data_IF_086178201941
#
_entry.id   IF_086178201941
#
_cell.length_a   1.000
_cell.length_b   1.000
_cell.length_c   1.000
_cell.angle_alpha   90.00
_cell.angle_beta   90.00
_cell.angle_gamma   90.00
#
_symmetry.space_group_name_H-M   'P 1'
#
loop_
_entity.id
_entity.type
_entity.pdbx_description
1 polymer ?
#
# COMPACT_ATOMS: atom_id res chain seq x y z
N UNK A 1 -27.83 6.53 1.77
CA UNK A 1 -27.94 5.78 0.53
C UNK A 1 -28.30 4.34 0.90
N UNK A 2 -28.87 3.55 1.69
CA UNK A 2 -29.03 2.12 1.60
C UNK A 2 -29.25 1.45 0.66
N UNK A 3 -29.54 1.93 -0.37
CA UNK A 3 -29.23 0.66 -2.24
C UNK A 3 -28.19 0.74 -2.51
N UNK A 4 -26.85 1.01 -2.29
CA UNK A 4 -25.83 0.18 -2.06
C UNK A 4 -25.59 -1.20 -1.86
N UNK A 5 -26.13 -0.63 -0.18
CA UNK A 5 -25.66 -2.26 0.67
C UNK A 5 -26.49 -3.17 0.02
N UNK A 6 -27.57 -2.76 -0.50
CA UNK A 6 -28.72 -3.62 -0.80
C UNK A 6 -28.56 -4.58 -2.72
N UNK A 7 -27.56 -3.57 -3.14
CA UNK A 7 -27.80 -3.85 -4.46
C UNK A 7 -26.99 -5.33 -4.85
N UNK A 8 -27.34 -6.06 -6.08
CA UNK A 8 -26.95 -7.26 -5.91
C UNK A 8 -25.71 -7.84 -6.06
N UNK A 9 -25.13 -6.95 -7.10
CA UNK A 9 -23.55 -6.87 -7.35
C UNK A 9 -22.62 -6.74 -5.97
N UNK A 10 -23.46 -5.31 -5.06
CA UNK A 10 -22.20 -5.44 -3.72
C UNK A 10 -22.90 -6.93 -2.82
N UNK A 11 -24.08 -7.72 -2.74
CA UNK A 11 -24.04 -8.73 -2.19
C UNK A 11 -23.45 -10.06 -2.73
N UNK A 12 -23.24 -9.98 -3.81
CA UNK A 12 -22.39 -10.77 -4.87
C UNK A 12 -20.87 -11.14 -4.17
N UNK A 13 -20.27 -9.84 -4.09
CA UNK A 13 -19.19 -9.29 -3.28
C UNK A 13 -18.70 -9.83 -2.25
N UNK A 14 -19.51 -9.54 -1.29
CA UNK A 14 -19.58 -9.66 0.01
C UNK A 14 -19.47 -11.25 -0.04
N UNK A 15 -20.35 -11.89 -0.82
CA UNK A 15 -20.65 -13.84 -0.67
C UNK A 15 -19.02 -14.21 -1.03
N UNK A 16 -18.52 -13.60 -2.15
CA UNK A 16 -17.03 -13.71 -2.34
C UNK A 16 -15.99 -13.73 -1.44
N UNK A 17 -16.06 -12.61 -0.86
CA UNK A 17 -14.87 -12.86 0.53
C UNK A 17 -15.24 -13.51 1.53
N UNK A 18 -16.25 -13.45 1.43
CA UNK A 18 -16.81 -14.19 2.81
C UNK A 18 -16.49 -16.06 2.43
N UNK A 19 -16.52 -16.22 1.26
CA UNK A 19 -16.08 -17.94 1.07
C UNK A 19 -14.58 -17.73 0.64
N UNK A 20 -14.08 -16.95 0.23
CA UNK A 20 -12.16 -16.92 -0.24
C UNK A 20 -12.29 -16.82 1.56
N UNK A 21 -12.38 -16.15 2.13
CA UNK A 21 -11.66 -16.30 3.56
C UNK A 21 -11.81 -17.38 4.27
N UNK A 22 -13.27 -18.03 4.52
CA UNK A 22 -13.65 -19.41 4.79
C UNK A 22 -12.73 -20.50 4.50
N UNK A 23 -12.05 -20.31 3.00
CA UNK A 23 -11.47 -21.32 2.14
C UNK A 23 -10.00 -20.64 2.74
N UNK A 24 -9.58 -19.97 3.33
CA UNK A 24 -8.05 -19.26 3.34
C UNK A 24 -7.52 -19.24 1.83
N UNK A 25 -8.48 -18.58 1.04
CA UNK A 25 -7.48 -18.14 -0.62
C UNK A 25 -7.11 -17.16 -0.21
N UNK A 26 -6.37 -16.35 -1.16
CA UNK A 26 -5.81 -15.42 -1.06
C UNK A 26 -6.49 -14.25 -1.83
N UNK A 27 -7.08 -13.11 -0.92
CA UNK A 27 -7.23 -12.23 -1.31
C UNK A 27 -6.80 -10.83 -1.00
N UNK A 28 -6.37 -10.73 -2.09
CA UNK A 28 -5.65 -9.21 -2.89
C UNK A 28 -6.34 -7.98 -2.55
N UNK A 29 -5.64 -7.09 -2.28
CA UNK A 29 -6.29 -5.52 -2.38
C UNK A 29 -5.12 -4.65 -2.33
N UNK A 30 -5.63 -3.78 -3.76
CA UNK A 30 -5.07 -2.63 -4.33
C UNK A 30 -5.84 -1.24 -3.98
N UNK A 31 -5.16 -0.28 -3.25
CA UNK A 31 -5.57 0.78 -3.03
C UNK A 31 -5.21 1.75 -3.28
N UNK A 32 -5.77 2.99 -3.97
CA UNK A 32 -5.08 4.46 -4.07
C UNK A 32 -5.10 5.28 -2.72
N UNK A 33 -4.17 6.08 -2.82
CA UNK A 33 -4.08 7.15 -1.28
C UNK A 33 -5.16 7.46 -0.58
N UNK A 34 -5.90 7.96 -1.18
CA UNK A 34 -7.68 8.48 -0.92
C UNK A 34 -8.05 7.62 0.22
N UNK A 35 -8.11 6.40 0.61
CA UNK A 35 -8.44 5.16 1.03
C UNK A 35 -7.41 5.37 2.40
N UNK A 36 -6.55 5.86 2.54
CA UNK A 36 -5.85 6.21 3.85
C UNK A 36 -5.87 7.83 3.98
N UNK A 37 -6.09 8.38 3.43
CA UNK A 37 -6.00 9.87 3.44
C UNK A 37 -7.66 10.58 3.76
N UNK A 38 -8.53 9.84 3.60
CA UNK A 38 -9.89 9.97 4.28
C UNK A 38 -9.86 8.93 5.34
N UNK A 39 -9.09 8.41 5.90
CA UNK A 39 -9.33 7.61 7.47
C UNK A 39 -9.38 6.55 7.45
N UNK A 40 -9.45 5.60 6.28
CA UNK A 40 -10.27 4.30 5.78
C UNK A 40 -9.12 3.37 7.06
N UNK A 41 -8.23 4.16 7.64
CA UNK A 41 -7.20 2.88 7.81
C UNK A 41 -7.63 1.72 9.02
N UNK A 42 -8.12 2.40 9.81
CA UNK A 42 -8.94 1.09 10.74
C UNK A 42 -9.49 0.02 10.44
N UNK A 43 -10.19 0.49 8.74
CA UNK A 43 -11.18 -1.08 8.37
C UNK A 43 -9.99 -1.71 7.46
N UNK A 44 -9.27 -1.33 7.08
CA UNK A 44 -7.95 -1.88 6.22
C UNK A 44 -6.91 -3.14 7.00
N UNK A 45 -7.24 -2.28 8.28
CA UNK A 45 -6.23 -3.19 9.52
C UNK A 45 -6.99 -3.84 10.05
N UNK A 46 -8.52 -3.84 10.08
CA UNK A 46 -9.96 -4.45 11.05
C UNK A 46 -9.61 -5.79 9.35
N UNK A 47 -9.86 -5.61 8.52
CA UNK A 47 -10.37 -6.90 7.25
C UNK A 47 -8.82 -7.20 7.20
N UNK A 48 -7.25 -7.02 7.50
CA UNK A 48 -6.29 -7.44 7.00
C UNK A 48 -6.56 -8.47 8.73
N UNK A 49 -6.51 -7.79 9.67
CA UNK A 49 -6.57 -9.17 11.17
C UNK A 49 -7.75 -10.22 10.92
N UNK A 50 -8.39 -9.89 10.25
CA UNK A 50 -9.63 -10.77 9.98
C UNK A 50 -9.79 -12.02 8.62
N UNK A 51 -8.65 -11.43 7.73
CA UNK A 51 -8.20 -12.40 7.48
C UNK A 51 -9.50 -12.16 5.49
N UNK A 52 -10.17 -11.03 5.56
CA UNK A 52 -10.13 -10.61 4.19
C UNK A 52 -9.44 -9.81 3.59
N UNK A 53 -8.26 -9.58 3.47
CA UNK A 53 -7.09 -9.12 3.03
C UNK A 53 -5.88 -9.79 3.43
N UNK A 54 -5.19 -10.79 2.36
CA UNK A 54 -3.87 -11.63 2.51
C UNK A 54 -2.81 -10.64 1.83
N UNK A 55 -3.15 -9.74 0.97
CA UNK A 55 -2.02 -8.67 0.67
C UNK A 55 -2.57 -7.25 0.24
N UNK A 56 -2.21 -6.64 0.83
CA UNK A 56 -2.38 -4.94 0.48
C UNK A 56 -1.63 -4.59 -0.40
N UNK A 57 -1.93 -3.93 -1.31
CA UNK A 57 -0.75 -3.16 -2.13
C UNK A 57 -1.45 -1.31 -2.70
N UNK A 58 -0.61 -0.35 -2.32
CA UNK A 58 -1.24 0.99 -2.78
C UNK A 58 0.02 1.39 -3.51
N UNK A 59 -0.62 2.84 -4.51
CA UNK A 59 0.96 3.88 -4.84
C UNK A 59 1.78 4.04 -3.84
N UNK A 60 2.72 5.35 -4.41
CA UNK A 60 3.79 5.60 -3.38
C UNK A 60 3.43 6.84 -2.58
N UNK A 61 2.24 7.65 -3.23
CA UNK A 61 1.26 8.66 -2.41
C UNK A 61 0.17 7.63 -0.97
N UNK A 62 -0.07 6.52 -1.01
CA UNK A 62 -1.02 5.78 -0.31
C UNK A 62 0.65 5.88 1.23
N UNK A 63 1.68 5.21 0.62
CA UNK A 63 2.75 4.98 1.97
C UNK A 63 2.62 6.31 2.37
N UNK A 64 3.26 7.39 1.75
CA UNK A 64 3.54 9.06 2.25
C UNK A 64 2.35 9.65 3.22
N UNK A 65 0.75 9.37 2.98
CA UNK A 65 -0.19 9.13 3.45
C UNK A 65 0.14 8.86 5.15
N UNK A 66 0.17 7.31 5.10
CA UNK A 66 0.49 6.52 6.16
C UNK A 66 1.30 6.44 6.86
N UNK A 67 2.45 6.92 6.38
CA UNK A 67 3.81 7.63 7.24
C UNK A 67 3.69 8.71 8.14
N UNK A 68 3.00 9.81 7.39
CA UNK A 68 2.75 11.01 7.92
C UNK A 68 1.82 10.69 9.17
N UNK A 69 0.55 10.15 8.84
CA UNK A 69 -0.77 9.95 9.64
C UNK A 69 0.17 9.31 11.36
N UNK A 70 1.00 8.35 10.35
CA UNK A 70 2.02 7.56 12.37
C UNK A 70 2.80 8.35 12.75
N UNK A 71 3.64 9.36 12.37
CA UNK A 71 3.93 10.32 12.94
C UNK A 71 3.64 11.73 13.40
N UNK A 72 2.67 12.08 13.20
CA UNK A 72 1.94 13.24 12.93
C UNK A 72 0.11 13.19 13.83
N UNK A 73 -0.19 12.25 12.99
CA UNK A 73 -1.55 11.69 13.20
C UNK A 73 -2.77 12.84 12.27
N UNK A 74 -1.92 13.38 11.39
CA UNK A 74 -3.05 14.15 10.34
C UNK A 74 -1.87 14.13 9.21
N UNK A 75 -2.24 14.57 8.07
CA UNK A 75 -1.41 14.04 6.72
C UNK A 75 -2.15 15.29 5.70
N UNK A 76 -1.41 15.74 4.38
CA UNK A 76 -2.06 16.27 3.68
C UNK A 76 -1.98 17.77 3.86
N UNK A 77 -1.58 18.43 2.84
CA UNK A 77 -1.06 20.03 2.80
C UNK A 77 -2.26 20.88 1.65
N UNK A 78 -2.24 21.82 2.29
CA UNK A 78 -3.33 23.12 1.56
C UNK A 78 -2.54 23.27 -0.36
N UNK A 79 -2.34 22.36 -1.01
CA UNK A 79 -1.73 22.35 -2.38
C UNK A 79 -1.68 23.44 -3.29
N UNK A 80 -2.47 24.50 -3.46
CA UNK A 80 -2.99 25.93 -4.23
C UNK A 80 -1.77 26.73 -3.57
N UNK A 81 -1.97 26.77 -2.34
CA UNK A 81 -1.07 27.88 -1.71
C UNK A 81 0.55 27.09 -1.82
N UNK A 82 1.02 26.28 -1.66
CA UNK A 82 1.93 25.31 -1.23
C UNK A 82 2.68 25.48 -2.89
N UNK A 83 2.57 25.40 -3.56
CA UNK A 83 2.70 25.42 -4.87
C UNK A 83 3.07 26.56 -5.34
N UNK A 84 2.54 27.63 -5.31
CA UNK A 84 2.87 28.79 -5.28
C UNK A 84 4.17 29.58 -4.84
N UNK A 85 4.66 28.99 -3.90
CA UNK A 85 5.27 29.74 -2.83
C UNK A 85 6.79 28.49 -2.95
N UNK A 86 6.51 27.19 -3.57
CA UNK A 86 7.49 26.60 -3.75
C UNK A 86 7.71 25.39 -2.54
N UNK A 87 6.64 25.53 -1.51
CA UNK A 87 6.48 24.89 -0.14
C UNK A 87 6.19 23.51 -0.46
N UNK A 88 5.39 22.96 -1.64
CA UNK A 88 4.48 21.94 -1.44
C UNK A 88 5.38 20.77 -1.56
N UNK A 89 4.79 19.92 -0.62
CA UNK A 89 5.85 18.41 -0.57
C UNK A 89 7.73 18.45 0.49
N UNK A 90 7.42 19.48 0.72
CA UNK A 90 8.87 20.24 1.10
C UNK A 90 9.12 19.84 3.04
N UNK A 91 8.42 18.75 3.46
CA UNK A 91 8.29 18.28 5.04
C UNK A 91 9.52 17.20 4.99
N UNK A 92 10.75 17.86 5.37
CA UNK A 92 12.23 17.83 6.11
C UNK A 92 11.57 16.02 6.50
N UNK A 93 10.97 16.17 7.48
CA UNK A 93 10.68 14.61 8.33
C UNK A 93 10.32 13.40 7.56
N UNK A 94 8.87 13.85 6.66
CA UNK A 94 8.38 13.24 5.78
C UNK A 94 9.64 12.70 4.20
N UNK A 95 10.20 13.51 3.57
CA UNK A 95 11.39 13.49 2.88
C UNK A 95 12.51 12.80 3.46
N UNK A 96 13.13 13.04 4.56
CA UNK A 96 14.63 12.37 4.74
C UNK A 96 13.98 10.94 5.61
N UNK A 97 13.19 11.06 6.55
CA UNK A 97 13.18 9.51 7.03
C UNK A 97 12.65 8.65 6.08
N UNK A 98 11.73 8.86 5.15
CA UNK A 98 11.54 7.84 4.00
C UNK A 98 12.61 7.57 3.08
N UNK A 99 13.19 8.58 2.55
CA UNK A 99 13.95 8.16 1.96
C UNK A 99 15.48 7.07 2.76
N UNK A 100 14.95 7.70 3.76
CA UNK A 100 16.69 7.15 5.10
C UNK A 100 15.92 5.41 4.89
N UNK A 101 14.83 4.86 5.36
CA UNK A 101 14.00 4.23 5.82
C UNK A 101 13.90 3.48 4.38
N UNK A 102 13.96 3.51 3.05
CA UNK A 102 14.14 3.00 1.66
C UNK A 102 15.39 2.85 1.89
N UNK A 103 16.81 3.51 1.44
CA UNK A 103 17.67 2.95 0.74
C UNK A 103 18.56 2.11 2.65
N UNK A 104 17.91 2.26 3.68
CA UNK A 104 18.43 1.07 4.48
C UNK A 104 17.43 -0.04 4.56
N UNK A 105 16.55 -0.68 3.72
CA UNK A 105 15.62 -1.49 3.59
C UNK A 105 16.23 -2.21 1.99
N UNK A 106 16.71 -0.92 0.47
CA UNK A 106 17.34 -1.79 -0.14
C UNK A 106 18.74 -2.56 -0.02
N UNK A 107 19.51 -1.79 1.09
CA UNK A 107 21.02 -2.56 1.65
C UNK A 107 20.48 -3.50 2.24
N UNK A 108 19.51 -4.60 2.83
CA UNK A 108 18.88 -5.06 3.68
C UNK A 108 17.61 -6.32 2.28
N UNK A 109 18.01 -5.90 1.12
CA UNK A 109 17.12 -6.51 0.11
C UNK A 109 15.89 -6.37 0.34
N UNK A 110 15.12 -5.77 1.22
CA UNK A 110 13.40 -5.29 1.59
C UNK A 110 12.99 -5.21 0.75
N UNK A 111 11.09 -5.23 0.79
CA UNK A 111 10.44 -4.65 -0.13
C UNK A 111 10.32 -2.52 0.17
N UNK A 112 9.78 -2.20 -0.49
CA UNK A 112 9.50 -0.53 0.04
C UNK A 112 8.69 -0.58 1.07
N UNK A 113 7.41 -1.28 1.11
CA UNK A 113 6.32 -1.55 2.39
C UNK A 113 7.12 -2.18 3.61
N UNK A 114 8.34 -3.18 3.36
CA UNK A 114 8.76 -4.05 4.09
C UNK A 114 9.85 -2.77 5.24
N UNK A 115 10.54 -1.27 4.49
CA UNK A 115 11.59 -0.68 4.64
C UNK A 115 10.79 -0.01 5.17
N UNK A 116 9.68 0.64 4.97
CA UNK A 116 8.90 1.63 6.24
C UNK A 116 8.75 1.11 7.54
N UNK A 117 7.76 -0.27 7.13
CA UNK A 117 7.48 -0.77 8.74
C UNK A 117 8.80 -0.74 9.58
N UNK A 118 10.05 -1.81 8.95
CA UNK A 118 11.50 -1.40 9.82
C UNK A 118 11.81 -0.41 10.24
N UNK A 119 11.55 0.60 9.38
CA UNK A 119 12.33 1.83 9.69
C UNK A 119 11.12 2.38 10.93
N UNK A 120 9.82 2.02 11.35
CA UNK A 120 8.77 2.78 12.41
C UNK A 120 8.97 2.19 13.35
N UNK A 121 9.27 0.55 13.30
CA UNK A 121 9.57 -0.32 14.40
C UNK A 121 10.77 0.20 15.08
N UNK A 122 11.70 0.59 14.21
CA UNK A 122 13.19 0.75 15.20
C UNK A 122 13.03 1.52 15.62
N UNK A 123 12.19 2.88 15.37
CA UNK A 123 11.87 4.66 16.06
C UNK A 123 10.64 4.62 16.58
N UNK A 124 10.29 3.81 17.80
CA UNK A 124 9.11 3.84 17.99
C UNK A 124 8.60 5.09 18.70
N UNK A 125 9.46 5.80 19.54
CA UNK A 125 9.38 7.20 19.84
C UNK A 125 9.12 8.57 18.77
N UNK A 126 9.43 8.23 17.36
CA UNK A 126 8.76 9.20 16.26
C UNK A 126 7.67 8.86 15.63
N UNK A 127 6.91 7.87 16.20
CA UNK A 127 5.89 6.95 16.05
C UNK A 127 4.68 6.85 16.74
N UNK A 128 3.99 8.11 17.43
CA UNK A 128 3.42 8.03 18.61
C UNK A 128 1.86 7.69 18.08
N UNK A 129 1.48 7.25 16.73
CA UNK A 129 0.28 6.68 15.98
C UNK A 129 0.53 6.10 15.28
N UNK A 130 1.52 4.50 15.09
CA UNK A 130 2.21 3.82 14.57
C UNK A 130 1.09 2.66 14.25
N UNK A 131 -0.20 2.61 15.42
CA UNK A 131 -1.12 1.57 15.27
C UNK A 131 -2.54 2.16 14.62
N UNK A 132 -2.33 3.16 14.08
CA UNK A 132 -3.56 3.35 12.84
C UNK A 132 -2.92 3.33 11.72
N UNK A 133 -1.33 2.95 11.85
CA UNK A 133 -0.80 2.70 10.99
C UNK A 133 -0.57 1.25 9.99
N UNK A 134 -1.04 1.39 8.49
CA UNK A 134 -1.59 0.20 8.08
C UNK A 134 -0.45 -0.33 7.40
N UNK A 135 1.00 -0.13 7.03
CA UNK A 135 2.04 -0.70 6.45
C UNK A 135 2.27 -1.62 7.85
N UNK A 136 2.21 -0.61 8.76
CA UNK A 136 2.96 -0.87 10.18
C UNK A 136 2.14 -2.26 10.66
N UNK A 137 0.85 -2.08 10.79
CA UNK A 137 0.39 -3.29 11.52
C UNK A 137 0.09 -4.57 10.27
N UNK A 138 0.05 -4.38 9.43
CA UNK A 138 0.67 -5.36 7.99
C UNK A 138 1.87 -5.95 7.88
N UNK A 139 2.66 -5.44 8.47
CA UNK A 139 4.15 -6.22 8.94
C UNK A 139 4.07 -6.99 10.11
N UNK A 140 3.89 -6.23 11.22
CA UNK A 140 2.84 -6.71 12.43
C UNK A 140 2.16 -8.07 12.45
N UNK A 141 1.61 -8.43 11.65
CA UNK A 141 0.43 -9.42 11.14
C UNK A 141 1.42 -10.51 10.11
N UNK A 142 2.10 -10.13 9.64
CA UNK A 142 3.14 -10.55 8.21
C UNK A 142 1.91 -10.67 7.38
N UNK A 143 1.23 -9.93 6.92
CA UNK A 143 0.26 -9.12 5.74
C UNK A 143 1.43 -8.63 5.09
N UNK A 144 1.90 -9.57 4.06
CA UNK A 144 2.64 -8.47 2.66
C UNK A 144 1.57 -6.98 2.44
N UNK A 145 2.51 -6.28 2.46
CA UNK A 145 1.99 -4.33 2.38
C UNK A 145 3.16 -4.16 1.01
N UNK A 146 2.47 -3.81 -0.03
CA UNK A 146 3.72 -3.83 -1.29
C UNK A 146 3.27 -2.16 -1.93
N UNK A 147 4.18 -1.45 -2.33
CA UNK A 147 4.42 -0.17 -2.69
C UNK A 147 4.41 -0.12 -4.43
N UNK A 148 3.80 0.65 -5.00
CA UNK A 148 3.92 0.34 -6.35
C UNK A 148 4.25 1.99 -7.02
N UNK A 149 5.57 2.50 -6.81
CA UNK A 149 6.06 3.70 -7.63
C UNK A 149 6.30 4.34 -8.57
N UNK A 150 5.35 5.15 -9.09
CA UNK A 150 6.10 5.99 -10.48
C UNK A 150 6.82 7.17 -10.11
N UNK A 151 8.01 6.86 -10.64
CA UNK A 151 9.00 7.79 -10.17
C UNK A 151 8.82 9.48 -10.73
N UNK A 152 8.92 10.78 -9.82
CA UNK A 152 8.77 11.68 -10.23
C UNK A 152 7.30 12.35 -9.52
N UNK A 153 6.21 11.29 -8.86
CA UNK A 153 5.14 11.41 -9.11
C UNK A 153 4.99 12.00 -7.60
N UNK A 154 5.58 11.01 -6.87
CA UNK A 154 5.55 11.54 -4.94
C UNK A 154 6.30 12.85 -4.64
N UNK A 155 5.59 13.14 -3.57
CA UNK A 155 6.62 14.28 -3.01
C UNK A 155 8.01 14.10 -2.20
N UNK A 156 8.20 12.76 -1.62
CA UNK A 156 9.63 12.46 -1.50
C UNK A 156 10.65 12.47 -2.69
N UNK A 157 10.19 12.25 -3.61
CA UNK A 157 11.05 12.00 -4.99
C UNK A 157 11.93 13.72 -4.98
N UNK A 158 11.49 14.89 -4.63
CA UNK A 158 11.56 16.16 -4.52
C UNK A 158 12.75 16.32 -3.50
N UNK A 159 12.98 15.52 -2.22
CA UNK A 159 14.15 15.36 -1.38
C UNK A 159 15.25 15.30 -1.65
N UNK A 160 16.37 16.28 -1.21
CA UNK A 160 17.78 15.93 -1.85
C UNK A 160 18.06 14.49 -1.30
N UNK A 161 17.95 13.91 -0.37
CA UNK A 161 18.38 12.35 -0.08
C UNK A 161 17.03 11.21 -1.09
N UNK A 162 16.72 11.96 -1.99
CA UNK A 162 16.05 10.60 -3.08
C UNK A 162 16.88 9.95 -3.13
N UNK A 163 17.01 8.64 -3.52
CA UNK A 163 17.97 7.61 -3.96
C UNK A 163 17.15 6.71 -4.93
N UNK A 164 16.72 7.55 -5.88
CA UNK A 164 15.71 6.52 -7.38
C UNK A 164 16.60 4.88 -7.41
N UNK A 165 17.70 4.72 -7.22
CA UNK A 165 18.07 3.78 -7.48
C UNK A 165 17.34 2.62 -6.28
N UNK A 166 17.87 2.66 -4.70
CA UNK A 166 17.01 2.36 -3.65
C UNK A 166 15.01 2.81 -4.07
N UNK A 167 14.79 3.26 -4.29
CA UNK A 167 13.38 3.31 -4.88
C UNK A 167 12.74 2.39 -5.96
N UNK A 168 13.98 2.47 -6.89
CA UNK A 168 13.46 0.97 -8.32
C UNK A 168 13.79 -0.24 -7.39
N UNK A 169 14.56 -0.60 -6.48
CA UNK A 169 14.73 -1.99 -6.08
C UNK A 169 13.83 -2.16 -5.26
N UNK A 170 13.32 -1.48 -4.55
CA UNK A 170 12.58 -1.72 -3.15
C UNK A 170 10.96 -1.64 -3.91
N UNK A 171 10.91 -0.80 -4.69
CA UNK A 171 9.14 -1.12 -5.53
C UNK A 171 9.45 -2.27 -6.50
N UNK A 172 10.55 -2.18 -7.53
CA UNK A 172 10.87 -3.70 -8.08
C UNK A 172 10.59 -5.18 -7.36
N UNK A 173 11.04 -4.83 -6.22
CA UNK A 173 10.91 -6.11 -5.57
C UNK A 173 9.40 -6.39 -4.83
N UNK A 174 8.85 -5.18 -4.39
CA UNK A 174 7.19 -5.49 -4.19
C UNK A 174 6.54 -5.66 -5.14
N UNK A 175 6.88 -5.13 -6.19
CA UNK A 175 5.90 -5.95 -7.69
C UNK A 175 6.45 -7.48 -7.81
N UNK A 176 7.55 -8.08 -7.35
CA UNK A 176 7.70 -9.32 -7.13
C UNK A 176 6.97 -10.07 -5.82
N UNK A 177 6.65 -9.79 -5.52
CA UNK A 177 5.81 -9.96 -3.78
C UNK A 177 4.34 -10.08 -4.62
N UNK A 178 3.70 -9.24 -5.06
CA UNK A 178 2.22 -8.84 -5.25
C UNK A 178 2.31 -9.75 -6.74
N UNK A 179 2.97 -10.12 -7.28
CA UNK A 179 2.91 -11.41 -8.78
C UNK A 179 2.55 -12.40 -8.18
N UNK A 180 3.88 -13.02 -7.08
CA UNK A 180 3.56 -13.86 -6.14
C UNK A 180 2.13 -14.28 -5.64
N UNK A 181 1.77 -13.41 -4.78
CA UNK A 181 0.49 -13.49 -4.65
C UNK A 181 -0.83 -13.47 -5.22
N UNK A 182 -0.45 -13.01 -6.21
CA UNK A 182 -1.70 -12.57 -7.91
C UNK A 182 -1.59 -14.42 -7.97
N UNK A 183 -0.63 -15.27 -8.27
CA UNK A 183 -0.74 -16.54 -8.53
C UNK A 183 -1.67 -17.13 -7.47
N UNK A 184 -1.60 -16.94 -6.39
CA UNK A 184 -2.29 -17.77 -5.39
C UNK A 184 -3.67 -17.59 -5.43
N UNK A 185 -4.77 -16.25 -6.31
CA UNK A 185 -5.99 -16.60 -6.54
C UNK A 185 -6.62 -17.98 -6.92
N UNK A 186 -5.90 -18.27 -7.85
CA UNK A 186 -6.70 -19.48 -8.63
C UNK A 186 -8.01 -19.49 -8.66
N UNK A 187 -8.77 -20.19 -8.29
CA UNK A 187 -10.18 -20.12 -9.43
C UNK A 187 -11.39 -19.04 -7.92
N UNK A 188 -10.91 -19.73 -6.44
CA UNK A 188 -11.52 -18.82 -6.14
C UNK A 188 -11.10 -17.63 -4.67
N UNK A 189 -10.23 -17.60 -5.06
CA UNK A 189 -9.74 -16.09 -4.78
C UNK A 189 -10.10 -14.82 -5.57
N UNK A 190 -9.94 -13.82 -4.65
CA UNK A 190 -10.30 -12.11 -4.63
C UNK A 190 -8.97 -11.52 -4.86
N UNK A 191 -9.78 -10.40 -6.04
CA UNK A 191 -8.87 -8.93 -6.40
C UNK A 191 -9.76 -8.01 -6.21
N UNK A 192 -8.93 -6.89 -5.20
CA UNK A 192 -10.02 -5.76 -5.58
C UNK A 192 -9.21 -4.64 -5.80
N UNK A 193 -10.19 -3.70 -6.17
CA UNK A 193 -9.37 -2.33 -6.40
C UNK A 193 -9.99 -1.67 -6.20
N UNK A 194 -9.59 -0.46 -5.28
CA UNK A 194 -10.38 0.79 -4.40
C UNK A 194 -10.00 1.61 -4.59
N UNK A 195 -10.22 2.81 -5.26
CA UNK A 195 -9.70 4.12 -5.40
C UNK A 195 -8.65 4.61 -5.59
N UNK A 196 -7.95 3.53 -7.25
CA UNK A 196 -7.10 3.51 -7.81
C UNK A 196 -7.33 2.99 -9.39
N UNK A 197 -7.28 4.47 -9.75
CA UNK A 197 -7.55 4.36 -11.68
C UNK A 197 -6.79 3.92 -12.95
N UNK A 198 -5.70 4.54 -11.96
CA UNK A 198 -4.73 3.53 -13.17
C UNK A 198 -3.79 2.88 -12.75
N UNK A 199 -2.97 3.03 -11.45
CA UNK A 199 -1.77 2.09 -11.05
C UNK A 199 -1.91 0.38 -10.95
N UNK A 200 -3.38 0.77 -9.78
CA UNK A 200 -3.83 -0.77 -9.28
C UNK A 200 -4.03 -1.42 -10.48
N UNK A 201 -4.68 -1.30 -11.55
CA UNK A 201 -5.35 -1.96 -12.60
C UNK A 201 -4.05 -2.30 -13.71
N UNK A 202 -3.35 -1.37 -13.58
CA UNK A 202 -1.78 -1.71 -14.16
C UNK A 202 -0.93 -2.68 -13.63
N UNK A 203 -0.61 -2.72 -12.62
CA UNK A 203 -0.14 -3.49 -11.95
C UNK A 203 -0.64 -4.93 -11.93
N UNK A 204 -2.01 -5.21 -11.62
CA UNK A 204 -2.76 -6.30 -11.51
C UNK A 204 -2.84 -6.86 -12.93
N UNK A 205 -2.87 -6.25 -13.93
CA UNK A 205 -2.79 -6.83 -15.10
C UNK A 205 -1.64 -7.64 -15.95
N UNK A 206 0.16 -6.66 -15.33
CA UNK A 206 0.76 -7.23 -15.56
C UNK A 206 1.05 -8.49 -14.60
N UNK A 207 0.82 -8.62 -13.61
CA UNK A 207 0.72 -9.61 -12.43
C UNK A 207 0.07 -10.59 -12.93
N UNK A 208 -1.09 -10.82 -13.34
CA UNK A 208 -1.69 -11.77 -13.76
C UNK A 208 -1.41 -12.65 -15.30
N UNK A 209 -1.01 -11.04 -16.35
CA UNK A 209 -0.10 -11.81 -17.25
C UNK A 209 1.05 -12.52 -17.30
N UNK A 210 1.90 -12.30 -15.67
CA UNK A 210 2.93 -13.01 -15.80
C UNK A 210 2.59 -14.41 -15.03
N UNK A 211 1.34 -14.68 -14.26
CA UNK A 211 1.42 -15.64 -13.44
C UNK A 211 0.96 -16.66 -14.93
N UNK A 212 -0.01 -16.43 -15.77
CA UNK A 212 -0.73 -16.72 -17.09
C UNK A 212 0.64 -17.81 -18.09
N UNK A 213 1.26 -17.00 -18.16
CA UNK A 213 2.52 -17.26 -19.21
C UNK A 213 3.10 -18.34 -18.90
N UNK A 214 2.77 -18.34 -17.13
CA UNK A 214 3.95 -19.76 -16.16
C UNK A 214 3.12 -20.52 -15.70
N UNK A 215 1.40 -20.56 -16.52
CA UNK A 215 1.02 -21.83 -16.64
C UNK A 215 0.14 -21.83 -15.72
N UNK A 216 0.05 -21.15 -14.51
CA UNK A 216 -0.54 -20.53 -13.32
C UNK A 216 -2.51 -20.66 -13.87
N UNK A 217 -3.47 -21.32 -13.73
CA UNK A 217 -4.41 -21.16 -13.79
C UNK A 217 -5.35 -20.36 -12.84
N UNK A 218 -5.92 -19.28 -13.36
CA UNK A 218 -6.65 -17.83 -12.77
C UNK A 218 -7.42 -17.21 -13.48
#
# INVERSE_FOLDING_TARGET
DDDLFTSTEFQILVQKLKEAQAQQRAITCFIGAHVIKCGLSRYLIWMMKNGYITHLASNGAGSIHDFELAYLGGTSEHVPTAIEDGSFGMWEETGAWMNEAIRAGAAKGYGYGQSLAAYVDANPEKFPYRDDCVFYQAYKMGVPMTYHVTMGTDIIHQHPMADFGALGQTSGKDFGYFCHSVMQLGDTGVHMNIGSAVTGAEVFLKALSIGRNQGVAM
#
